data_IF_858773777661
#
_entry.id   IF_858773777661
#
_cell.length_a   1.000
_cell.length_b   1.000
_cell.length_c   1.000
_cell.angle_alpha   90.00
_cell.angle_beta   90.00
_cell.angle_gamma   90.00
#
_symmetry.space_group_name_H-M   'P 1'
#
loop_
_entity.id
_entity.type
_entity.pdbx_description
1 polymer ?
#
# COMPACT_ATOMS: atom_id res chain seq x y z
N UNK A 1 37.96 -27.17 16.60
CA UNK A 1 37.38 -25.82 16.55
C UNK A 1 36.45 -25.83 17.39
N UNK A 2 36.23 -25.67 18.78
CA UNK A 2 35.57 -25.55 19.75
C UNK A 2 34.06 -24.73 19.86
N UNK A 3 32.87 -25.76 19.80
CA UNK A 3 31.87 -24.46 19.63
C UNK A 3 32.23 -23.99 20.95
N UNK A 4 32.19 -22.62 21.35
CA UNK A 4 32.36 -22.03 22.20
C UNK A 4 30.22 -21.33 22.72
N UNK A 5 29.93 -22.40 23.68
CA UNK A 5 28.69 -22.70 24.19
C UNK A 5 28.37 -21.37 25.22
N UNK A 6 28.59 -20.35 24.04
CA UNK A 6 27.91 -18.77 25.29
C UNK A 6 26.40 -19.24 25.06
N UNK A 7 26.20 -19.38 26.34
CA UNK A 7 24.84 -19.40 27.34
C UNK A 7 24.26 -17.93 26.78
N UNK A 8 23.33 -18.50 25.82
CA UNK A 8 22.02 -17.03 25.37
C UNK A 8 21.36 -16.33 26.57
N UNK A 9 21.57 -15.43 26.20
CA UNK A 9 20.96 -14.53 27.53
C UNK A 9 19.34 -15.00 27.66
N UNK A 10 18.67 -15.04 28.64
CA UNK A 10 17.31 -14.93 28.79
C UNK A 10 16.27 -13.86 28.08
N UNK A 11 15.28 -13.87 27.99
CA UNK A 11 14.38 -12.52 27.07
C UNK A 11 13.91 -11.75 28.56
N UNK A 12 13.76 -10.85 28.80
CA UNK A 12 13.48 -9.81 29.39
C UNK A 12 11.58 -10.12 29.16
N UNK A 13 10.57 -9.62 30.71
CA UNK A 13 9.13 -10.60 30.68
C UNK A 13 8.53 -9.69 29.22
N UNK A 14 8.80 -8.21 29.64
CA UNK A 14 8.20 -7.35 28.40
C UNK A 14 8.75 -7.57 26.65
N UNK A 15 9.98 -7.89 26.99
CA UNK A 15 10.14 -8.09 25.17
C UNK A 15 9.81 -9.62 24.99
N UNK A 16 9.44 -10.78 25.91
CA UNK A 16 8.96 -11.72 26.11
C UNK A 16 7.54 -11.78 25.58
N UNK A 17 6.97 -10.47 26.05
CA UNK A 17 5.45 -10.44 26.15
C UNK A 17 4.66 -10.06 24.90
N UNK A 18 5.94 -9.30 24.10
CA UNK A 18 5.92 -8.83 22.86
C UNK A 18 5.86 -9.67 21.66
N UNK A 19 7.06 -10.39 21.88
CA UNK A 19 7.17 -11.55 21.11
C UNK A 19 6.20 -12.56 21.39
N UNK A 20 5.53 -12.89 22.33
CA UNK A 20 4.48 -13.35 22.40
C UNK A 20 3.04 -13.33 21.45
N UNK A 21 2.79 -11.78 22.04
CA UNK A 21 1.37 -11.33 20.44
C UNK A 21 2.48 -11.32 19.51
N UNK A 22 3.00 -11.02 18.86
CA UNK A 22 3.48 -10.95 17.42
C UNK A 22 3.61 -12.40 16.95
N UNK A 23 3.71 -13.06 17.36
CA UNK A 23 3.80 -14.86 16.80
C UNK A 23 2.33 -15.16 16.90
N UNK A 24 1.21 -15.08 17.84
CA UNK A 24 -0.20 -15.01 18.18
C UNK A 24 -0.99 -14.02 16.67
N UNK A 25 -0.51 -13.48 16.56
CA UNK A 25 -0.94 -11.97 15.29
C UNK A 25 -0.36 -12.88 14.20
N UNK A 26 0.83 -13.12 13.62
CA UNK A 26 1.36 -14.11 12.47
C UNK A 26 0.73 -15.32 12.63
N UNK A 27 0.52 -16.15 13.66
CA UNK A 27 -0.66 -17.09 13.33
C UNK A 27 -1.73 -16.97 12.83
N UNK A 28 -2.68 -16.03 13.06
CA UNK A 28 -4.14 -15.69 12.87
C UNK A 28 -4.04 -15.38 11.41
N UNK A 29 -2.74 -14.72 10.44
CA UNK A 29 -2.45 -14.77 9.42
C UNK A 29 -2.11 -15.56 8.45
N UNK A 30 -1.81 -16.99 9.10
CA UNK A 30 -0.99 -17.92 8.49
C UNK A 30 0.00 -18.06 8.25
N UNK A 31 1.25 -17.01 8.50
CA UNK A 31 2.45 -16.51 8.29
C UNK A 31 3.10 -17.67 9.93
N UNK A 32 4.23 -18.79 9.20
CA UNK A 32 5.01 -19.18 9.77
C UNK A 32 6.25 -18.30 10.31
N UNK A 33 6.80 -17.97 11.65
CA UNK A 33 8.16 -17.67 11.67
C UNK A 33 9.30 -18.14 11.54
N UNK A 34 10.06 -17.83 10.49
CA UNK A 34 11.22 -18.45 10.52
C UNK A 34 12.30 -17.58 11.49
N UNK A 35 13.27 -18.43 11.56
CA UNK A 35 14.39 -17.92 12.86
C UNK A 35 15.57 -17.77 12.26
N UNK A 36 16.97 -16.80 12.16
CA UNK A 36 17.97 -17.02 12.08
C UNK A 36 18.78 -17.87 13.19
N UNK A 37 19.37 -18.95 12.91
CA UNK A 37 20.47 -19.56 13.32
C UNK A 37 21.81 -19.33 13.29
N UNK A 38 22.17 -18.32 12.33
CA UNK A 38 23.83 -18.27 11.92
C UNK A 38 23.46 -16.96 11.20
N UNK A 39 24.66 -16.03 11.65
CA UNK A 39 25.10 -14.75 11.47
C UNK A 39 25.87 -14.76 10.23
N UNK A 40 25.40 -14.14 8.80
CA UNK A 40 26.40 -15.15 7.26
C UNK A 40 27.42 -13.44 7.74
N UNK A 41 28.86 -14.13 6.96
CA UNK A 41 29.94 -13.54 7.14
C UNK A 41 29.98 -12.25 6.45
N UNK A 42 30.03 -11.06 7.48
CA UNK A 42 29.84 -9.64 7.20
C UNK A 42 28.02 -9.33 7.65
N UNK A 43 27.83 -10.20 8.11
CA UNK A 43 26.50 -9.66 8.48
C UNK A 43 26.65 -9.16 9.87
N UNK A 44 25.44 -7.93 10.14
CA UNK A 44 25.50 -7.80 11.75
C UNK A 44 25.51 -8.72 12.57
N UNK A 45 25.55 -8.83 13.26
CA UNK A 45 25.51 -9.64 14.40
C UNK A 45 23.45 -9.88 15.20
N UNK A 46 22.96 -10.97 14.81
CA UNK A 46 21.66 -11.02 15.70
C UNK A 46 21.69 -11.00 16.73
N UNK A 47 21.01 -10.37 17.62
CA UNK A 47 20.26 -10.84 19.28
C UNK A 47 19.66 -12.11 19.27
N UNK A 48 20.25 -13.04 19.87
CA UNK A 48 19.14 -14.25 19.93
C UNK A 48 18.93 -14.67 21.70
N UNK A 49 17.82 -14.75 21.88
CA UNK A 49 17.12 -14.67 23.03
C UNK A 49 16.84 -16.12 23.89
N UNK A 50 16.73 -16.57 24.65
CA UNK A 50 15.93 -17.75 25.18
C UNK A 50 14.41 -17.65 25.65
N UNK A 51 13.58 -18.10 25.51
CA UNK A 51 12.51 -18.09 26.62
C UNK A 51 12.43 -18.01 28.09
N UNK A 52 11.82 -17.16 28.64
CA UNK A 52 12.16 -17.29 30.37
C UNK A 52 11.52 -18.74 30.31
N UNK A 53 11.87 -19.29 31.95
CA UNK A 53 11.99 -21.08 31.74
C UNK A 53 10.35 -21.32 32.26
N UNK A 54 9.59 -20.08 32.75
CA UNK A 54 8.22 -20.14 32.48
C UNK A 54 7.35 -20.50 31.69
N UNK A 55 7.91 -20.37 30.32
CA UNK A 55 7.61 -20.23 29.03
C UNK A 55 7.53 -22.13 28.65
N UNK A 56 6.96 -23.46 29.31
CA UNK A 56 6.87 -24.54 29.40
C UNK A 56 5.82 -24.17 27.84
N UNK A 57 6.51 -24.62 26.49
CA UNK A 57 5.71 -25.34 25.46
C UNK A 57 5.14 -26.25 25.61
N UNK A 58 3.66 -26.86 25.53
CA UNK A 58 3.23 -28.08 25.14
C UNK A 58 4.25 -29.27 24.59
N UNK A 59 4.73 -29.85 25.00
CA UNK A 59 5.83 -30.96 24.00
C UNK A 59 4.94 -31.20 22.73
N UNK A 60 5.07 -30.55 21.96
CA UNK A 60 4.46 -30.81 20.33
C UNK A 60 4.49 -32.52 20.26
N UNK A 61 4.15 -33.77 20.98
CA UNK A 61 4.14 -34.75 20.86
C UNK A 61 4.32 -35.16 18.76
N UNK A 62 5.45 -35.58 18.03
CA UNK A 62 5.67 -36.36 16.74
C UNK A 62 5.14 -37.66 17.04
N UNK A 63 4.00 -37.58 16.17
CA UNK A 63 3.18 -38.80 15.81
C UNK A 63 2.54 -38.45 14.64
N UNK A 64 3.22 -40.35 13.38
CA UNK A 64 3.44 -40.42 11.65
C UNK A 64 1.72 -39.82 11.15
N UNK A 65 2.09 -39.54 9.92
CA UNK A 65 1.20 -39.61 8.72
C UNK A 65 -0.33 -40.47 9.03
N UNK A 66 -1.23 -39.68 9.23
CA UNK A 66 -2.46 -40.26 8.63
C UNK A 66 -3.37 -39.50 8.22
N UNK A 67 -3.69 -39.07 6.93
CA UNK A 67 -5.12 -38.92 6.09
C UNK A 67 -5.61 -37.33 6.21
N UNK A 68 -5.87 -36.86 5.09
CA UNK A 68 -6.46 -35.34 5.17
C UNK A 68 -8.15 -35.89 5.00
N UNK A 69 -8.73 -35.23 6.17
CA UNK A 69 -10.34 -34.98 5.52
C UNK A 69 -10.27 -33.62 4.93
N UNK A 70 -10.83 -33.21 3.47
CA UNK A 70 -11.01 -32.52 3.05
C UNK A 70 -12.55 -31.73 4.24
N UNK A 71 -12.28 -30.85 4.72
CA UNK A 71 -13.46 -30.05 4.99
C UNK A 71 -13.72 -28.89 4.29
N UNK A 72 -15.07 -29.88 3.54
CA UNK A 72 -16.19 -29.01 2.56
C UNK A 72 -16.45 -27.92 2.87
N UNK A 73 -16.28 -26.60 1.56
CA UNK A 73 -16.61 -25.16 1.72
C UNK A 73 -17.74 -24.93 2.26
N UNK A 74 -19.11 -26.11 2.49
CA UNK A 74 -20.20 -25.32 2.76
C UNK A 74 -19.97 -25.31 4.09
N UNK A 75 -19.59 -26.07 5.31
CA UNK A 75 -19.76 -25.41 6.53
C UNK A 75 -19.07 -24.42 7.11
N UNK A 76 -18.16 -23.56 6.49
CA UNK A 76 -17.62 -22.47 6.90
C UNK A 76 -18.75 -21.17 6.22
N UNK A 77 -19.72 -21.63 5.30
CA UNK A 77 -21.00 -20.54 5.21
C UNK A 77 -21.63 -20.70 5.74
N UNK A 78 -21.87 -21.60 7.13
CA UNK A 78 -22.96 -22.01 7.62
C UNK A 78 -22.66 -21.08 8.85
N UNK A 79 -21.57 -20.91 9.03
CA UNK A 79 -21.24 -20.03 10.53
C UNK A 79 -21.22 -19.11 10.43
N UNK A 80 -21.00 -18.25 9.41
CA UNK A 80 -21.26 -16.45 8.88
C UNK A 80 -22.65 -16.52 8.43
N UNK A 81 -23.92 -17.05 8.50
CA UNK A 81 -25.31 -16.85 8.91
C UNK A 81 -26.21 -16.58 9.67
N UNK A 82 -25.88 -17.11 10.66
CA UNK A 82 -26.18 -17.15 11.99
C UNK A 82 -25.91 -16.18 13.38
N UNK A 83 -25.73 -14.77 12.65
CA UNK A 83 -24.92 -14.04 13.34
C UNK A 83 -25.86 -12.19 13.26
N UNK A 84 -26.96 -12.22 13.02
CA UNK A 84 -28.22 -11.28 12.67
C UNK A 84 -29.58 -11.74 13.01
N UNK A 85 -29.63 -11.64 14.59
CA UNK A 85 -30.67 -11.18 15.02
C UNK A 85 -30.75 -11.19 16.84
N UNK A 86 -30.46 -9.71 16.92
CA UNK A 86 -30.72 -9.64 18.61
C UNK A 86 -31.39 -7.95 18.65
N UNK A 87 -32.42 -7.89 18.77
CA UNK A 87 -33.18 -6.58 18.91
C UNK A 87 -33.30 -6.35 20.13
N UNK A 88 -32.61 -5.06 20.52
CA UNK A 88 -33.07 -4.29 22.00
C UNK A 88 -33.46 -2.60 21.76
N UNK A 89 -34.28 -2.81 22.14
CA UNK A 89 -35.50 -2.11 22.50
C UNK A 89 -35.15 -0.60 23.19
N UNK A 90 -35.58 0.23 22.04
CA UNK A 90 -35.96 1.68 22.85
C UNK A 90 -36.97 1.97 24.05
N UNK A 91 -36.38 2.62 25.19
CA UNK A 91 -37.25 3.54 25.37
C UNK A 91 -36.55 4.05 27.32
N UNK A 92 -36.52 5.47 27.14
CA UNK A 92 -36.58 6.20 28.10
C UNK A 92 -37.19 6.78 29.24
N UNK A 93 -36.44 7.16 30.82
CA UNK A 93 -37.58 8.13 31.15
C UNK A 93 -36.33 8.35 32.30
N UNK A 94 -36.22 9.70 32.48
CA UNK A 94 -35.83 10.32 33.49
C UNK A 94 -35.53 10.25 34.96
N UNK A 95 -34.63 10.71 35.91
CA UNK A 95 -33.92 11.72 36.20
C UNK A 95 -33.08 12.14 37.50
N UNK A 96 -32.05 13.46 36.99
CA UNK A 96 -31.89 14.22 37.84
C UNK A 96 -31.11 13.73 39.49
N UNK A 97 -29.87 13.91 39.15
CA UNK A 97 -29.63 14.52 40.14
C UNK A 97 -27.80 14.65 40.86
N UNK A 98 -26.89 16.28 40.63
CA UNK A 98 -26.11 17.11 41.39
C UNK A 98 -24.82 16.65 41.19
N UNK A 99 -24.02 17.14 40.71
CA UNK A 99 -22.74 18.13 41.40
C UNK A 99 -21.27 17.26 41.63
N UNK A 100 -20.48 17.65 41.14
CA UNK A 100 -18.94 18.70 41.52
C UNK A 100 -17.73 17.31 40.70
N UNK A 101 -17.41 19.21 39.79
CA UNK A 101 -15.70 19.11 40.28
C UNK A 101 -15.12 17.67 39.42
N UNK A 102 -14.47 17.72 38.20
CA UNK A 102 -12.86 18.28 38.40
C UNK A 102 -12.13 18.37 36.64
N UNK A 103 -11.39 19.19 36.67
CA UNK A 103 -10.87 20.25 35.26
C UNK A 103 -10.39 19.06 34.74
N UNK A 104 -10.58 18.44 33.39
CA UNK A 104 -9.76 18.18 32.20
C UNK A 104 -9.89 19.21 30.97
N UNK A 105 -9.25 20.16 31.20
CA UNK A 105 -8.90 20.71 29.60
C UNK A 105 -7.95 20.25 29.08
N UNK A 106 -8.30 20.19 27.83
CA UNK A 106 -7.41 20.13 26.63
C UNK A 106 -7.20 18.55 25.60
N UNK A 107 -7.68 18.30 24.57
CA UNK A 107 -7.16 17.46 23.75
C UNK A 107 -8.30 16.42 22.74
N UNK A 108 -9.54 17.17 23.60
CA UNK A 108 -10.57 16.48 22.39
C UNK A 108 -11.54 17.17 21.39
N UNK A 109 -10.67 18.38 21.31
CA UNK A 109 -11.28 18.74 20.00
C UNK A 109 -10.58 19.83 18.70
N UNK A 110 -10.11 19.17 18.35
CA UNK A 110 -9.19 20.06 16.54
C UNK A 110 -9.30 18.68 15.77
N UNK A 111 -9.95 17.82 16.24
CA UNK A 111 -10.13 16.60 14.94
C UNK A 111 -11.16 16.02 14.48
N UNK A 112 -11.80 17.10 13.68
CA UNK A 112 -13.07 17.19 13.17
C UNK A 112 -13.23 18.28 11.96
N UNK A 113 -12.42 18.57 11.56
CA UNK A 113 -12.36 19.68 10.69
C UNK A 113 -11.18 19.61 9.22
N UNK A 114 -10.96 18.51 8.89
CA UNK A 114 -10.62 18.35 7.32
C UNK A 114 -11.70 17.59 7.28
N UNK A 115 -11.78 18.31 6.11
CA UNK A 115 -13.29 18.27 5.01
C UNK A 115 -12.12 16.71 4.45
N UNK A 116 -13.12 15.05 4.50
CA UNK A 116 -11.63 14.52 4.02
C UNK A 116 -11.92 14.36 2.44
N UNK A 117 -10.99 15.03 2.05
CA UNK A 117 -10.68 15.15 0.78
C UNK A 117 -10.54 13.78 0.20
N UNK A 118 -11.27 13.25 -1.05
CA UNK A 118 -10.85 12.12 -1.90
C UNK A 118 -9.21 11.90 -2.05
N UNK A 119 -9.29 10.74 -1.37
CA UNK A 119 -7.63 10.33 -1.70
C UNK A 119 -7.51 10.22 -3.06
N UNK A 120 -6.09 10.69 -3.34
CA UNK A 120 -5.66 10.44 -5.30
C UNK A 120 -4.45 9.93 -5.18
N UNK A 121 -4.45 9.43 -6.32
CA UNK A 121 -3.05 8.41 -6.87
C UNK A 121 -2.92 8.73 -8.06
N UNK A 122 -2.07 8.89 -8.49
CA UNK A 122 -1.21 9.28 -9.59
C UNK A 122 -0.03 8.55 -9.76
N UNK A 123 -0.06 7.50 -11.07
CA UNK A 123 1.41 6.93 -11.45
C UNK A 123 1.92 7.25 -12.75
N UNK A 124 3.21 8.36 -12.54
CA UNK A 124 4.06 8.60 -13.79
C UNK A 124 5.19 7.90 -13.97
N UNK A 125 4.84 8.08 -15.31
CA UNK A 125 6.13 6.86 -16.03
C UNK A 125 6.56 7.82 -16.99
N UNK A 126 8.44 7.75 -16.68
CA UNK A 126 8.91 8.61 -17.45
C UNK A 126 9.51 7.72 -18.57
N UNK A 127 9.43 7.96 -19.96
CA UNK A 127 10.26 7.12 -20.77
C UNK A 127 10.87 8.03 -22.29
N UNK A 128 12.55 8.26 -22.23
CA UNK A 128 12.83 8.77 -22.94
C UNK A 128 12.28 10.78 -22.61
N UNK A 129 11.77 10.98 -23.87
CA UNK A 129 11.08 12.29 -23.32
C UNK A 129 9.87 12.39 -23.30
N UNK A 130 9.39 11.36 -22.62
CA UNK A 130 7.76 11.13 -22.47
C UNK A 130 7.41 11.06 -21.03
N UNK A 131 6.51 11.60 -20.48
CA UNK A 131 5.88 11.38 -19.22
C UNK A 131 4.49 11.11 -19.64
N UNK A 132 3.82 9.98 -18.76
CA UNK A 132 2.84 9.40 -18.74
C UNK A 132 2.14 9.35 -17.43
N UNK A 133 0.61 9.44 -17.50
CA UNK A 133 -0.02 9.71 -16.33
C UNK A 133 -1.21 9.24 -16.52
N UNK A 134 -1.54 8.52 -15.25
CA UNK A 134 -2.63 7.91 -15.03
C UNK A 134 -3.49 8.25 -13.38
N UNK A 135 -4.60 8.44 -13.41
CA UNK A 135 -5.02 8.31 -11.63
C UNK A 135 -5.34 6.95 -11.71
N UNK A 136 -4.87 6.28 -10.49
CA UNK A 136 -4.97 4.77 -10.13
C UNK A 136 -6.52 4.53 -9.37
N UNK A 137 -7.46 4.11 -9.83
CA UNK A 137 -8.99 4.49 -9.03
C UNK A 137 -8.64 3.70 -7.78
N UNK A 138 -8.17 2.62 -7.50
CA UNK A 138 -8.23 1.93 -6.11
C UNK A 138 -6.75 1.90 -5.49
N UNK A 139 -5.94 2.93 -6.15
CA UNK A 139 -4.93 3.39 -5.42
C UNK A 139 -3.08 2.51 -5.67
N UNK A 140 -4.25 1.22 -6.73
CA UNK A 140 -2.76 -0.25 -7.04
C UNK A 140 -2.00 -0.04 -8.21
N UNK A 141 -0.81 0.59 -7.86
CA UNK A 141 -0.29 0.12 -9.48
C UNK A 141 0.12 -1.36 -9.56
N UNK A 142 -0.67 -1.82 -11.09
CA UNK A 142 -0.56 -3.67 -11.10
C UNK A 142 0.97 -3.47 -12.73
N UNK A 143 1.39 -4.50 -12.08
CA UNK A 143 2.64 -4.68 -12.91
C UNK A 143 2.12 -5.22 -14.49
N UNK A 144 1.22 -5.36 -15.15
CA UNK A 144 -0.02 -5.62 -16.18
C UNK A 144 -0.10 -4.12 -17.21
N UNK A 145 -0.16 -2.66 -16.18
CA UNK A 145 0.08 -1.42 -16.16
C UNK A 145 1.18 -0.91 -16.71
N UNK A 146 2.16 -1.79 -15.99
CA UNK A 146 3.44 -1.05 -16.50
C UNK A 146 4.03 -1.42 -17.89
N UNK A 147 3.76 -2.54 -17.82
CA UNK A 147 4.30 -3.38 -19.03
C UNK A 147 3.61 -2.67 -20.13
N UNK A 148 1.92 -2.78 -20.32
CA UNK A 148 1.83 -1.58 -20.85
C UNK A 148 2.44 -1.00 -21.77
N UNK A 149 2.28 0.42 -20.79
CA UNK A 149 2.85 1.55 -20.78
C UNK A 149 4.51 1.26 -21.28
N UNK A 150 5.49 0.24 -20.65
CA UNK A 150 6.70 0.21 -21.48
C UNK A 150 6.28 -0.17 -22.62
N UNK A 151 5.51 -1.04 -23.35
CA UNK A 151 5.07 -1.84 -24.70
C UNK A 151 4.64 -0.52 -25.52
N UNK A 152 4.16 0.31 -25.02
CA UNK A 152 3.62 1.75 -25.93
C UNK A 152 4.59 2.46 -26.54
N UNK A 153 6.02 2.93 -24.75
CA UNK A 153 7.19 3.70 -24.67
C UNK A 153 7.51 2.80 -26.15
N UNK A 154 7.90 1.43 -26.00
CA UNK A 154 8.73 1.02 -26.79
C UNK A 154 8.52 0.90 -28.49
N UNK A 155 6.77 0.82 -28.77
CA UNK A 155 6.10 1.39 -30.16
C UNK A 155 6.30 2.75 -30.17
N UNK A 156 6.63 3.63 -29.43
CA UNK A 156 6.93 4.96 -30.29
C UNK A 156 8.12 5.06 -30.19
N UNK A 157 8.76 5.36 -29.49
CA UNK A 157 10.47 5.69 -29.54
C UNK A 157 11.48 4.11 -29.37
N UNK A 158 11.13 3.39 -29.97
CA UNK A 158 11.78 1.97 -30.18
C UNK A 158 12.25 0.89 -29.01
N UNK A 159 12.92 -0.18 -29.54
CA UNK A 159 13.28 -1.09 -28.39
C UNK A 159 14.16 -0.52 -26.93
N UNK A 160 14.83 0.33 -27.19
CA UNK A 160 15.77 0.32 -26.59
C UNK A 160 15.56 1.62 -25.28
N UNK A 161 14.08 1.37 -25.44
CA UNK A 161 13.64 2.66 -24.13
C UNK A 161 13.42 2.26 -22.68
N UNK A 162 13.68 2.61 -21.74
CA UNK A 162 13.66 2.56 -20.07
C UNK A 162 12.97 3.40 -19.85
N UNK A 163 11.94 2.42 -19.28
CA UNK A 163 10.81 3.08 -18.43
C UNK A 163 11.50 3.24 -16.78
N UNK A 164 11.12 4.28 -16.24
CA UNK A 164 11.15 4.52 -14.58
C UNK A 164 9.90 5.01 -14.22
N UNK A 165 9.48 4.55 -13.29
CA UNK A 165 8.41 5.35 -12.76
C UNK A 165 7.84 5.44 -11.50
N UNK A 166 7.27 6.29 -10.54
CA UNK A 166 6.82 6.93 -9.65
C UNK A 166 5.42 6.91 -9.24
N UNK A 167 4.95 6.88 -7.91
CA UNK A 167 3.82 7.08 -7.89
C UNK A 167 3.62 8.40 -6.84
N UNK A 168 2.21 9.07 -7.19
CA UNK A 168 1.90 10.04 -6.08
C UNK A 168 0.86 10.23 -5.47
N UNK A 169 1.22 9.83 -4.07
CA UNK A 169 -0.46 9.63 -3.07
C UNK A 169 -0.89 10.85 -2.60
N UNK A 170 -1.73 10.77 -2.32
CA UNK A 170 -2.34 12.31 -1.87
C UNK A 170 -3.63 12.31 -0.78
N UNK A 171 -3.82 12.33 0.58
CA UNK A 171 -2.79 12.96 1.50
C UNK A 171 -1.38 11.99 1.40
N UNK A 172 -0.43 12.37 1.87
CA UNK A 172 0.80 12.07 2.11
C UNK A 172 0.62 11.49 3.36
N UNK A 173 1.01 10.05 3.48
CA UNK A 173 0.69 9.36 5.30
C UNK A 173 1.36 9.91 6.22
N UNK A 174 2.63 10.43 5.67
CA UNK A 174 3.88 10.90 6.76
C UNK A 174 3.83 12.12 6.93
N UNK A 175 2.84 13.16 6.04
CA UNK A 175 3.12 14.30 6.61
C UNK A 175 1.82 15.27 6.32
N UNK A 176 0.84 15.08 7.52
CA UNK A 176 -0.19 15.49 7.47
C UNK A 176 -0.41 16.94 7.69
N UNK A 177 0.73 17.73 8.17
CA UNK A 177 0.22 19.48 7.69
C UNK A 177 0.66 19.90 6.47
N UNK A 178 0.73 18.91 5.81
CA UNK A 178 0.84 19.42 4.04
C UNK A 178 -0.48 19.19 3.30
N UNK A 179 -1.42 18.30 3.88
CA UNK A 179 -2.84 18.26 3.50
C UNK A 179 -3.89 19.09 4.03
N UNK A 180 -3.33 19.75 5.10
CA UNK A 180 -4.08 21.26 5.80
C UNK A 180 -4.00 22.44 5.17
N UNK A 181 -2.73 22.20 4.27
CA UNK A 181 -2.75 23.64 3.43
C UNK A 181 -3.36 24.18 2.55
N UNK A 182 -3.57 25.04 2.28
CA UNK A 182 -4.52 25.33 0.96
C UNK A 182 -3.81 25.52 -0.54
N UNK A 183 -4.52 24.74 -1.25
CA UNK A 183 -3.88 24.16 -2.43
C UNK A 183 -2.57 23.37 -2.62
N UNK A 184 -2.46 22.62 -0.85
CA UNK A 184 -1.36 22.11 -0.71
C UNK A 184 -1.13 20.73 -2.00
N UNK A 185 -2.23 20.15 -2.34
CA UNK A 185 -1.95 19.26 -3.30
C UNK A 185 -1.49 19.86 -4.25
N UNK A 186 -2.15 20.72 -5.07
CA UNK A 186 -2.04 21.12 -6.44
C UNK A 186 -0.36 21.53 -6.34
N UNK A 187 -0.18 22.61 -5.32
CA UNK A 187 1.38 23.10 -5.26
C UNK A 187 2.25 22.12 -5.42
N UNK A 188 2.03 20.81 -4.39
CA UNK A 188 3.02 19.87 -4.39
C UNK A 188 3.08 18.82 -5.66
N UNK A 189 2.13 18.39 -6.24
CA UNK A 189 1.87 18.08 -7.75
C UNK A 189 2.73 18.76 -8.92
N UNK A 190 2.50 20.42 -8.88
CA UNK A 190 2.73 20.77 -10.10
C UNK A 190 4.44 21.02 -9.68
N UNK A 191 5.02 21.21 -8.55
CA UNK A 191 6.53 21.01 -8.43
C UNK A 191 7.47 19.69 -8.74
N UNK A 192 6.32 19.10 -8.31
CA UNK A 192 6.74 16.95 -8.85
C UNK A 192 6.34 17.15 -9.93
N UNK A 193 5.73 17.59 -11.07
CA UNK A 193 5.45 17.26 -12.21
C UNK A 193 6.41 17.95 -12.67
N UNK A 194 7.30 19.43 -12.54
CA UNK A 194 7.94 20.51 -12.88
C UNK A 194 9.53 19.33 -12.97
N UNK A 195 9.22 19.19 -11.59
CA UNK A 195 11.15 18.45 -11.68
C UNK A 195 11.06 17.22 -12.43
N UNK A 196 10.07 16.42 -12.95
CA UNK A 196 10.08 15.16 -13.46
C UNK A 196 10.25 16.05 -15.14
N UNK A 197 9.75 16.51 -15.30
CA UNK A 197 9.80 17.34 -16.75
C UNK A 197 11.27 18.16 -16.63
N UNK A 198 11.44 18.73 -15.79
CA UNK A 198 13.23 19.59 -16.01
C UNK A 198 13.79 18.01 -16.13
N UNK A 199 14.59 17.14 -14.91
CA UNK A 199 14.79 16.01 -14.59
C UNK A 199 15.17 15.24 -15.91
N UNK A 200 14.05 15.01 -16.00
CA UNK A 200 14.22 13.97 -17.72
C UNK A 200 14.35 14.43 -19.17
N UNK A 201 14.04 15.86 -19.03
CA UNK A 201 13.74 17.14 -20.03
C UNK A 201 12.45 16.23 -20.99
N UNK A 202 11.56 16.19 -20.61
CA UNK A 202 10.26 15.72 -20.81
C UNK A 202 9.65 16.85 -21.95
N UNK A 203 9.21 16.09 -23.02
CA UNK A 203 8.71 17.11 -24.53
C UNK A 203 7.46 17.09 -24.59
N UNK A 204 6.83 15.57 -24.21
CA UNK A 204 5.61 15.22 -24.36
C UNK A 204 5.18 14.63 -23.05
N UNK A 205 3.58 15.32 -22.95
CA UNK A 205 2.89 14.47 -22.10
C UNK A 205 1.48 13.48 -22.49
N UNK A 206 1.42 12.28 -22.07
CA UNK A 206 0.21 11.70 -22.26
C UNK A 206 -0.65 11.04 -21.02
N UNK A 207 -1.62 11.03 -21.04
CA UNK A 207 -2.89 11.56 -20.27
C UNK A 207 -3.43 9.88 -20.72
N UNK A 208 -3.70 9.14 -19.76
CA UNK A 208 -4.17 7.98 -19.71
C UNK A 208 -5.70 8.14 -18.65
N UNK A 209 -6.74 8.00 -19.49
CA UNK A 209 -7.59 8.37 -18.60
C UNK A 209 -8.17 9.44 -18.49
N UNK A 210 -8.86 10.17 -17.63
CA UNK A 210 -9.39 11.05 -16.88
C UNK A 210 -8.97 11.69 -15.87
N UNK A 211 -8.29 13.12 -15.78
CA UNK A 211 -7.44 13.22 -14.42
C UNK A 211 -8.06 14.94 -14.58
N UNK A 212 -8.42 14.98 -13.35
CA UNK A 212 -8.66 16.80 -13.26
C UNK A 212 -7.98 17.52 -12.82
N UNK A 213 -6.66 16.84 -11.45
CA UNK A 213 -6.15 17.48 -10.52
C UNK A 213 -4.88 17.70 -11.89
N UNK A 214 -4.96 17.66 -13.16
CA UNK A 214 -3.37 17.53 -13.55
C UNK A 214 -2.73 19.31 -13.92
N UNK A 215 -2.05 19.96 -13.96
CA UNK A 215 -1.82 21.63 -13.50
C UNK A 215 -1.43 21.30 -15.33
N UNK A 216 -1.47 22.55 -15.70
CA UNK A 216 -0.74 23.01 -17.00
C UNK A 216 0.47 23.57 -16.85
N UNK A 217 1.22 22.60 -17.89
CA UNK A 217 2.52 22.70 -17.51
C UNK A 217 3.58 23.45 -19.15
N UNK A 218 2.59 23.65 -20.20
CA UNK A 218 2.98 24.16 -21.31
C UNK A 218 3.13 22.90 -22.27
N UNK A 219 3.71 21.81 -21.64
CA UNK A 219 3.89 20.71 -22.73
C UNK A 219 2.59 20.56 -23.45
N UNK A 220 2.67 19.93 -24.56
CA UNK A 220 1.56 19.28 -25.42
C UNK A 220 1.33 17.87 -24.54
N UNK A 221 -0.18 17.68 -24.86
CA UNK A 221 -0.63 16.99 -24.04
C UNK A 221 -1.54 16.07 -24.71
N UNK A 222 -1.29 14.31 -24.87
CA UNK A 222 -2.35 14.08 -25.21
C UNK A 222 -3.04 12.90 -24.55
N UNK A 223 -4.51 12.65 -24.60
CA UNK A 223 -4.89 11.87 -24.06
C UNK A 223 -5.15 10.40 -24.77
N UNK A 224 -5.19 9.25 -24.20
CA UNK A 224 -5.58 8.24 -24.27
C UNK A 224 -6.58 7.26 -23.31
N UNK A 225 -7.25 6.07 -23.59
CA UNK A 225 -7.66 5.40 -22.82
C UNK A 225 -7.07 4.97 -21.42
N UNK A 226 -7.43 4.91 -20.31
CA UNK A 226 -7.06 3.92 -19.51
C UNK A 226 -6.05 2.84 -19.69
N UNK A 227 -5.05 2.38 -18.93
CA UNK A 227 -4.40 1.29 -19.29
C UNK A 227 -5.34 0.66 -18.48
N UNK A 228 -6.01 0.49 -17.36
CA UNK A 228 -6.88 -0.91 -17.16
C UNK A 228 -8.29 -1.02 -17.97
N UNK A 229 -8.73 -0.02 -18.62
CA UNK A 229 -9.86 -0.30 -19.81
C UNK A 229 -9.44 -0.89 -20.65
N UNK A 230 -7.60 -0.69 -21.31
CA UNK A 230 -6.72 -1.35 -22.44
C UNK A 230 -6.71 -2.62 -21.94
N UNK A 231 -6.44 -2.75 -20.79
CA UNK A 231 -6.35 -4.39 -20.11
C UNK A 231 -7.43 -5.04 -20.45
N UNK A 232 -8.45 -4.38 -20.32
CA UNK A 232 -9.94 -5.29 -19.91
C UNK A 232 -10.41 -4.97 -21.49
N UNK A 233 -10.42 -4.32 -21.94
CA UNK A 233 -11.24 -4.42 -23.69
C UNK A 233 -9.61 -4.01 -24.59
N UNK A 234 -8.84 -5.05 -25.18
CA UNK A 234 -7.75 -4.87 -25.91
C UNK A 234 -8.02 -4.05 -27.06
N UNK A 235 -9.49 -3.99 -27.89
CA UNK A 235 -9.63 -2.91 -29.00
C UNK A 235 -9.26 -1.83 -28.59
N UNK A 236 -9.33 -0.67 -27.53
CA UNK A 236 -9.26 0.28 -27.19
C UNK A 236 -7.70 0.44 -26.87
N UNK A 237 -6.70 -0.55 -27.23
CA UNK A 237 -5.42 -0.23 -27.78
C UNK A 237 -5.11 0.18 -29.03
N UNK A 238 -5.71 -0.36 -30.16
CA UNK A 238 -5.94 0.32 -31.16
C UNK A 238 -6.47 1.82 -31.60
N UNK A 239 -7.19 2.46 -30.66
CA UNK A 239 -8.06 4.03 -30.19
C UNK A 239 -6.65 4.32 -29.90
N UNK A 240 -5.60 3.87 -28.45
CA UNK A 240 -4.54 4.90 -27.87
C UNK A 240 -3.41 4.93 -29.34
N UNK A 241 -3.20 3.76 -30.23
CA UNK A 241 -2.69 3.53 -31.19
C UNK A 241 -2.46 4.84 -32.32
N UNK A 242 -3.63 4.76 -32.49
CA UNK A 242 -4.42 5.62 -33.39
C UNK A 242 -3.65 7.79 -33.30
N UNK A 243 -4.03 7.63 -31.60
CA UNK A 243 -3.20 8.55 -31.32
C UNK A 243 -2.01 8.83 -31.01
N UNK A 244 -1.16 7.80 -30.38
CA UNK A 244 0.38 7.38 -29.94
C UNK A 244 1.21 7.96 -31.29
N UNK A 245 0.31 6.78 -32.71
CA UNK A 245 1.59 7.21 -33.71
C UNK A 245 2.18 8.53 -34.43
N UNK A 246 1.67 9.31 -33.34
CA UNK A 246 2.13 10.60 -33.88
C UNK A 246 2.93 11.22 -33.35
N UNK A 247 3.05 10.42 -32.34
CA UNK A 247 4.71 10.73 -31.65
C UNK A 247 5.99 9.87 -31.89
N UNK A 248 5.50 8.72 -32.87
CA UNK A 248 6.68 8.08 -33.34
C UNK A 248 7.81 8.89 -33.85
N UNK A 249 9.00 8.83 -33.84
CA UNK A 249 9.80 9.22 -34.14
C UNK A 249 10.57 8.94 -35.49
N UNK A 250 10.61 10.22 -36.48
CA UNK A 250 10.82 9.87 -37.56
C UNK A 250 12.25 9.01 -37.74
N UNK A 251 12.28 7.74 -38.06
CA UNK A 251 13.71 7.37 -38.23
C UNK A 251 14.56 7.92 -39.29
#
# INVERSE_FOLDING_TARGET
>A
MEPSDKLLPVAESALWSRECLRRANLSKLGISPLISRFDGVGSKSARRLMAPASAAVPKRNAAPTADTPERSRDQVRALLREGTDSVMDTSSVATAANSAGSSEQSLAAVDRASAAATPVSLVMVTSADILWIEVLEDQLLRKEQLQLVAAMARAVRGTNVHCAHQQFDWPPVHQPALSNAKGGMSDMLKGFIQRLIRDRATQQMVLMGPCDCLPDTGLPLLEIPSSVSMLRDGSLKQQAWGVLKRLRARA
#
